data_IF_964286936402
#
_entry.id   IF_964286936402
#
_cell.length_a   1.000
_cell.length_b   1.000
_cell.length_c   1.000
_cell.angle_alpha   90.00
_cell.angle_beta   90.00
_cell.angle_gamma   90.00
#
_symmetry.space_group_name_H-M   'P 1'
#
loop_
_entity.id
_entity.type
_entity.pdbx_description
1 polymer ?
#
# COMPACT_ATOMS: atom_id res chain seq x y z
N UNK A 1 5.55 -34.30 72.24
CA UNK A 1 6.31 -33.99 71.11
C UNK A 1 5.59 -33.57 69.39
N UNK A 2 5.76 -32.46 69.42
CA UNK A 2 4.60 -31.96 68.99
C UNK A 2 5.58 -32.15 67.14
N UNK A 3 4.40 -32.91 66.28
CA UNK A 3 5.15 -33.01 64.71
C UNK A 3 5.02 -31.38 64.01
N UNK A 4 6.17 -30.91 63.83
CA UNK A 4 6.98 -30.17 62.37
C UNK A 4 6.16 -29.51 61.29
N UNK A 5 5.99 -30.92 61.28
CA UNK A 5 4.77 -30.52 59.64
C UNK A 5 3.48 -29.74 59.97
N UNK A 6 3.29 -29.53 61.07
CA UNK A 6 1.50 -28.89 61.63
C UNK A 6 1.59 -27.22 61.99
N UNK A 7 3.37 -26.83 61.76
CA UNK A 7 3.26 -25.63 61.71
C UNK A 7 3.50 -24.95 60.79
N UNK A 8 3.92 -25.42 59.21
CA UNK A 8 3.71 -25.44 57.60
C UNK A 8 2.76 -25.40 57.39
N UNK A 9 1.13 -25.88 57.54
CA UNK A 9 0.33 -25.46 57.75
C UNK A 9 -0.86 -23.93 57.44
N UNK A 10 0.34 -23.32 58.49
CA UNK A 10 -0.80 -22.21 59.07
C UNK A 10 -0.22 -21.40 58.47
N UNK A 11 0.78 -21.16 57.43
CA UNK A 11 1.01 -20.18 56.46
C UNK A 11 -0.07 -19.75 55.53
N UNK A 12 -0.67 -18.86 55.95
CA UNK A 12 -2.08 -18.37 55.35
C UNK A 12 -1.30 -17.58 54.49
N UNK A 13 -1.45 -17.94 53.31
CA UNK A 13 -1.33 -17.24 51.82
C UNK A 13 -1.65 -15.98 51.93
N UNK A 14 -1.29 -14.92 52.19
CA UNK A 14 -1.75 -13.54 52.35
C UNK A 14 -2.64 -13.30 51.02
N UNK A 15 -4.19 -13.07 51.13
CA UNK A 15 -5.00 -12.98 49.86
C UNK A 15 -4.55 -12.03 49.54
N UNK A 16 -4.36 -11.66 48.17
CA UNK A 16 -4.23 -10.49 47.62
C UNK A 16 -4.75 -9.22 47.60
N UNK A 17 -4.76 -8.37 48.14
CA UNK A 17 -5.96 -7.17 48.66
C UNK A 17 -6.83 -7.29 47.25
N UNK A 18 -7.53 -6.69 46.78
CA UNK A 18 -8.25 -6.73 45.83
C UNK A 18 -8.42 -5.89 45.12
N UNK A 19 -7.62 -4.40 45.62
CA UNK A 19 -6.81 -3.23 44.97
C UNK A 19 -5.76 -3.86 44.22
N UNK A 20 -5.22 -4.30 44.74
CA UNK A 20 -3.64 -4.98 43.61
C UNK A 20 -4.22 -6.03 42.39
N UNK A 21 -5.74 -7.10 42.87
CA UNK A 21 -5.83 -7.44 41.32
C UNK A 21 -6.67 -6.46 40.74
N UNK A 22 -7.18 -5.53 40.53
CA UNK A 22 -7.77 -4.54 40.16
C UNK A 22 -7.08 -3.41 39.18
N UNK A 23 -5.55 -3.31 39.96
CA UNK A 23 -4.51 -2.55 39.58
C UNK A 23 -3.86 -3.72 38.85
N UNK A 24 -3.78 -4.74 38.71
CA UNK A 24 -3.19 -5.61 37.61
C UNK A 24 -4.13 -5.75 36.07
N UNK A 25 -5.20 -5.99 36.67
CA UNK A 25 -6.65 -5.60 35.51
C UNK A 25 -6.34 -4.19 34.89
N UNK A 26 -5.80 -3.69 35.70
CA UNK A 26 -6.01 -2.05 34.69
C UNK A 26 -4.98 -1.65 34.28
N UNK A 27 -3.78 -2.24 34.29
CA UNK A 27 -2.32 -2.41 33.82
C UNK A 27 -2.45 -3.24 32.38
N UNK A 28 -2.93 -4.47 32.70
CA UNK A 28 -3.14 -4.81 31.43
C UNK A 28 -4.15 -4.43 30.62
N UNK A 29 -5.03 -3.49 30.97
CA UNK A 29 -6.19 -3.11 30.11
C UNK A 29 -5.27 -2.40 29.20
N UNK A 30 -4.47 -1.00 30.24
CA UNK A 30 -3.76 -0.37 29.43
C UNK A 30 -2.79 -0.81 28.58
N UNK A 31 -1.93 -2.18 28.56
CA UNK A 31 -1.02 -2.70 27.83
C UNK A 31 -1.84 -2.96 26.85
N UNK A 32 -3.08 -3.81 26.55
CA UNK A 32 -3.82 -4.21 25.77
C UNK A 32 -4.29 -2.98 24.82
N UNK A 33 -4.91 -1.71 25.16
CA UNK A 33 -4.87 -0.17 24.77
C UNK A 33 -3.80 0.26 23.79
N UNK A 34 -3.02 0.38 24.01
CA UNK A 34 -1.57 0.37 24.00
C UNK A 34 -0.86 -0.47 22.54
N UNK A 35 -1.05 -1.62 23.07
CA UNK A 35 -1.01 -2.44 21.96
C UNK A 35 -1.98 -2.71 20.75
N UNK A 36 -3.12 -2.20 20.84
CA UNK A 36 -4.45 -1.83 20.10
C UNK A 36 -4.19 -0.69 19.04
N UNK A 37 -4.03 0.24 19.69
CA UNK A 37 -3.68 1.84 19.22
C UNK A 37 -1.98 1.65 18.39
N UNK A 38 -1.38 1.19 18.52
CA UNK A 38 0.12 0.73 17.75
C UNK A 38 -0.55 -0.18 16.67
N UNK A 39 -0.90 -0.79 16.79
CA UNK A 39 -1.52 -1.93 15.70
C UNK A 39 -2.55 -1.16 14.61
N UNK A 40 -3.54 -0.34 15.02
CA UNK A 40 -4.32 0.32 14.48
C UNK A 40 -3.82 1.55 14.07
N UNK A 41 -2.39 2.50 14.40
CA UNK A 41 -1.61 3.04 14.10
C UNK A 41 -0.87 2.76 12.66
N UNK A 42 -0.23 1.44 12.61
CA UNK A 42 -0.11 0.72 11.66
C UNK A 42 -0.59 0.65 10.46
N UNK A 43 -1.45 0.07 11.11
CA UNK A 43 -3.09 0.10 9.59
C UNK A 43 -3.27 0.97 9.03
N UNK A 44 -3.09 1.92 9.79
CA UNK A 44 -3.67 3.30 9.40
C UNK A 44 -2.23 3.90 8.22
N UNK A 45 -1.16 3.51 8.77
CA UNK A 45 -0.16 3.92 7.86
C UNK A 45 0.15 3.11 6.48
N UNK A 46 0.00 1.85 6.63
CA UNK A 46 -0.34 1.00 5.72
C UNK A 46 -1.48 1.17 4.87
N UNK A 47 -2.41 1.90 5.26
CA UNK A 47 -3.50 2.12 4.53
C UNK A 47 -3.46 3.44 3.62
N UNK A 48 -2.77 4.33 4.02
CA UNK A 48 -2.18 5.43 3.62
C UNK A 48 -0.90 5.63 2.74
N UNK A 49 -0.50 4.49 2.84
CA UNK A 49 0.69 3.73 2.19
C UNK A 49 0.06 3.24 0.50
N UNK A 50 -0.72 2.75 1.36
CA UNK A 50 -1.31 1.44 -0.42
C UNK A 50 -2.07 3.16 -0.96
N UNK A 51 -2.85 4.11 -0.39
CA UNK A 51 -3.92 4.81 -0.69
C UNK A 51 -2.89 6.01 -1.74
N UNK A 52 -1.59 5.93 -0.98
CA UNK A 52 -0.67 6.89 -2.10
C UNK A 52 0.54 6.02 -3.04
N UNK A 53 0.37 4.47 -2.60
CA UNK A 53 1.44 3.78 -3.80
C UNK A 53 1.18 4.34 -5.14
N UNK A 54 -0.19 4.30 -6.13
CA UNK A 54 -0.23 4.37 -6.99
C UNK A 54 0.33 5.76 -7.73
N UNK A 55 -0.08 6.95 -6.98
CA UNK A 55 0.52 8.53 -7.48
C UNK A 55 1.94 8.09 -6.89
N UNK A 56 2.89 7.52 -5.95
CA UNK A 56 4.02 7.42 -5.92
C UNK A 56 5.09 6.99 -7.25
N UNK A 57 4.49 5.88 -7.50
CA UNK A 57 4.93 4.87 -9.04
C UNK A 57 4.45 5.73 -10.07
N UNK A 58 3.26 6.47 -10.75
CA UNK A 58 3.30 7.41 -11.70
C UNK A 58 4.36 8.42 -11.59
N UNK A 59 4.83 8.94 -10.43
CA UNK A 59 5.36 10.02 -10.09
C UNK A 59 7.06 9.41 -10.48
N UNK A 60 7.54 8.10 -10.00
CA UNK A 60 8.89 7.53 -10.20
C UNK A 60 8.92 6.92 -11.72
N UNK A 61 8.05 6.76 -12.10
CA UNK A 61 8.15 6.07 -13.85
C UNK A 61 8.48 7.96 -14.15
N UNK A 62 7.56 8.58 -14.11
CA UNK A 62 7.89 10.06 -15.06
C UNK A 62 9.51 10.55 -14.55
N UNK A 63 9.84 10.38 -13.40
CA UNK A 63 10.91 10.74 -13.06
C UNK A 63 11.95 9.87 -13.61
N UNK A 64 11.90 8.70 -14.04
CA UNK A 64 12.47 7.62 -14.12
C UNK A 64 13.03 8.40 -15.62
N UNK A 65 11.59 8.58 -16.38
CA UNK A 65 11.68 9.07 -18.24
C UNK A 65 12.31 10.08 -18.19
N UNK A 66 12.33 11.31 -17.30
CA UNK A 66 12.98 12.74 -16.85
C UNK A 66 14.70 12.62 -16.82
N UNK A 67 14.25 11.38 -16.02
CA UNK A 67 16.18 11.22 -16.25
C UNK A 67 17.15 10.28 -16.99
N UNK A 68 15.99 9.67 -17.70
CA UNK A 68 16.34 8.59 -18.96
C UNK A 68 17.22 7.13 -18.52
N UNK A 69 16.41 7.06 -16.95
CA UNK A 69 17.20 5.79 -16.33
C UNK A 69 16.42 4.87 -17.16
N UNK A 70 16.77 3.91 -17.62
CA UNK A 70 16.22 2.89 -17.98
C UNK A 70 15.53 2.99 -20.14
N UNK A 71 15.07 1.85 -20.00
CA UNK A 71 14.79 2.15 -21.69
C UNK A 71 13.06 2.52 -21.76
N UNK A 72 12.98 3.42 -23.00
CA UNK A 72 11.48 3.85 -23.38
C UNK A 72 10.44 2.41 -22.85
N UNK A 73 10.95 0.90 -23.52
CA UNK A 73 9.82 -0.01 -23.43
C UNK A 73 9.78 -0.65 -22.29
N UNK A 74 11.00 -0.28 -21.02
CA UNK A 74 10.86 -0.93 -19.94
C UNK A 74 10.02 -0.01 -19.17
N UNK A 75 10.18 0.86 -19.09
CA UNK A 75 8.96 1.95 -18.79
C UNK A 75 7.99 2.08 -19.16
N UNK A 76 7.19 1.87 -20.20
CA UNK A 76 6.32 1.44 -20.62
C UNK A 76 5.79 0.07 -20.38
N UNK A 77 6.54 -0.86 -20.34
CA UNK A 77 6.13 -1.88 -19.69
C UNK A 77 5.47 -1.73 -18.00
N UNK A 78 6.24 -0.81 -17.30
CA UNK A 78 6.11 -0.24 -15.65
C UNK A 78 4.51 0.38 -15.72
N UNK A 79 4.41 0.89 -16.47
CA UNK A 79 3.56 2.04 -16.74
C UNK A 79 2.05 0.95 -17.22
N UNK A 80 2.41 -0.37 -17.79
CA UNK A 80 1.24 -0.86 -18.23
C UNK A 80 1.12 -1.62 -16.45
N UNK A 81 2.02 -2.52 -16.44
CA UNK A 81 1.85 -2.39 -14.78
C UNK A 81 0.99 -1.68 -13.91
N UNK A 82 1.47 -0.61 -13.97
CA UNK A 82 0.18 0.11 -12.78
C UNK A 82 -0.83 0.50 -13.25
N UNK A 83 -1.51 0.64 -14.46
CA UNK A 83 -2.30 1.18 -14.95
C UNK A 83 -3.72 -0.15 -14.83
N UNK A 84 -2.75 -2.25 -15.01
CA UNK A 84 -3.47 -2.87 -14.54
C UNK A 84 -3.76 -3.02 -13.15
N UNK A 85 -2.77 -2.62 -12.18
CA UNK A 85 -3.10 -2.83 -10.79
C UNK A 85 -3.79 -1.57 -10.55
N UNK A 86 -4.08 -0.65 -10.80
CA UNK A 86 -4.70 0.34 -10.53
C UNK A 86 -6.39 0.42 -11.16
N UNK A 87 -6.61 -0.53 -12.43
CA UNK A 87 -8.13 -0.18 -12.12
C UNK A 87 -8.53 -2.14 -12.39
N UNK A 88 -7.54 -2.89 -12.01
CA UNK A 88 -7.68 -4.25 -11.82
C UNK A 88 -7.71 -5.05 -13.15
N UNK A 89 -7.60 -4.82 -14.67
CA UNK A 89 -7.52 -4.75 -15.49
C UNK A 89 -6.42 -6.38 -16.01
N UNK A 90 -6.99 -7.23 -16.15
CA UNK A 90 -6.37 -8.59 -16.60
C UNK A 90 -4.85 -7.83 -17.96
N UNK A 91 -5.62 -6.84 -18.94
CA UNK A 91 -4.92 -6.50 -19.76
C UNK A 91 -5.09 -4.85 -19.90
N UNK A 92 -4.46 -3.89 -20.28
CA UNK A 92 -4.09 -2.63 -21.41
C UNK A 92 -5.01 -3.10 -22.43
N UNK A 93 -6.02 -2.56 -22.91
CA UNK A 93 -6.72 -2.69 -24.17
C UNK A 93 -7.65 -1.27 -24.34
N UNK A 94 -7.12 -1.31 -25.82
CA UNK A 94 -8.02 0.08 -26.07
C UNK A 94 -9.53 0.07 -26.13
N UNK A 95 -10.13 -1.33 -26.35
CA UNK A 95 -11.61 -1.75 -26.11
C UNK A 95 -11.82 -1.96 -24.67
N UNK A 96 -10.94 -1.77 -24.06
CA UNK A 96 -11.40 -2.26 -21.90
C UNK A 96 -11.56 -1.45 -21.67
N UNK A 97 -11.93 0.37 -21.76
CA UNK A 97 -12.29 0.80 -21.29
C UNK A 97 -12.65 0.91 -19.62
N UNK A 98 -11.97 1.71 -18.32
CA UNK A 98 -12.65 1.79 -17.32
C UNK A 98 -13.63 2.41 -16.94
N UNK A 99 -14.86 2.40 -16.18
CA UNK A 99 -15.81 3.27 -15.97
C UNK A 99 -15.40 4.29 -15.72
N UNK A 100 -15.89 5.72 -15.73
CA UNK A 100 -15.68 7.16 -15.35
C UNK A 100 -14.34 7.34 -16.25
N UNK A 101 -13.87 7.13 -17.27
CA UNK A 101 -12.76 7.81 -18.06
C UNK A 101 -13.00 7.78 -19.47
N UNK A 102 -13.04 8.92 -20.44
CA UNK A 102 -13.39 8.88 -21.20
C UNK A 102 -12.57 7.87 -22.38
N UNK A 103 -13.96 7.06 -23.05
CA UNK A 103 -13.22 6.12 -24.03
C UNK A 103 -12.41 6.21 -24.93
N UNK A 104 -12.45 7.75 -25.87
CA UNK A 104 -11.56 7.95 -26.52
C UNK A 104 -9.92 8.31 -26.20
N UNK A 105 -10.39 9.22 -25.15
CA UNK A 105 -8.88 9.48 -24.59
C UNK A 105 -8.27 8.48 -24.15
N UNK A 106 -9.16 7.04 -23.34
CA UNK A 106 -8.16 5.98 -22.65
C UNK A 106 -7.91 4.97 -24.09
N UNK A 107 -8.39 4.55 -25.08
CA UNK A 107 -8.23 4.33 -26.73
C UNK A 107 -7.08 4.67 -27.36
N UNK A 108 -6.78 5.65 -27.06
CA UNK A 108 -5.67 6.59 -27.70
C UNK A 108 -4.87 6.17 -27.08
N UNK A 109 -4.53 6.51 -25.74
CA UNK A 109 -2.85 6.43 -24.66
C UNK A 109 -2.89 5.08 -24.46
N UNK A 110 -3.66 3.98 -24.95
CA UNK A 110 -3.12 2.82 -24.51
C UNK A 110 -2.62 2.39 -25.91
N UNK A 111 -3.06 2.90 -27.29
CA UNK A 111 -2.07 2.50 -28.27
C UNK A 111 -0.60 3.06 -28.35
N UNK A 112 -0.87 4.38 -27.84
CA UNK A 112 0.63 4.99 -27.88
C UNK A 112 1.37 4.13 -26.68
N UNK A 113 0.68 3.70 -25.54
CA UNK A 113 1.26 3.12 -24.60
C UNK A 113 2.10 1.70 -25.16
N UNK A 114 0.97 0.89 -26.08
CA UNK A 114 1.58 -0.05 -26.92
C UNK A 114 2.37 -0.16 -27.76
N UNK A 115 2.06 0.85 -28.34
CA UNK A 115 3.70 1.59 -29.59
C UNK A 115 4.60 1.58 -29.00
N UNK A 116 4.88 2.61 -27.66
CA UNK A 116 6.21 2.28 -26.88
C UNK A 116 6.49 0.52 -26.54
N UNK A 117 6.00 0.30 -26.40
CA UNK A 117 6.55 -1.03 -25.35
C UNK A 117 7.01 -2.08 -26.50
N UNK A 118 6.20 -2.16 -27.76
CA UNK A 118 6.03 -3.10 -29.17
C UNK A 118 7.19 -2.68 -30.04
N UNK A 119 6.57 -1.50 -30.68
CA UNK A 119 7.65 -1.03 -31.77
C UNK A 119 9.07 -0.17 -31.27
N UNK A 120 9.58 -0.19 -32.85
CA UNK A 120 10.97 0.07 -32.46
C UNK A 120 11.04 1.62 -31.34
N UNK A 121 11.97 1.57 -31.05
CA UNK A 121 12.37 2.76 -29.87
C UNK A 121 12.08 4.17 -30.60
N UNK A 122 10.84 5.16 -31.12
CA UNK A 122 11.18 6.39 -31.43
C UNK A 122 12.14 7.23 -30.94
N UNK A 123 12.76 8.00 -31.18
CA UNK A 123 13.89 8.74 -31.47
C UNK A 123 13.18 9.73 -30.09
N UNK A 124 11.92 9.71 -29.62
CA UNK A 124 11.29 10.70 -28.67
C UNK A 124 10.97 10.21 -28.08
N UNK A 125 11.07 8.43 -27.72
CA UNK A 125 10.45 7.65 -26.97
C UNK A 125 9.97 7.97 -25.71
N UNK A 126 11.10 8.53 -24.82
CA UNK A 126 11.31 9.17 -23.65
C UNK A 126 10.04 10.37 -23.15
N UNK A 127 9.59 11.47 -24.73
CA UNK A 127 9.24 12.69 -24.34
C UNK A 127 7.68 11.66 -24.38
N UNK A 128 7.49 10.97 -25.19
CA UNK A 128 6.43 10.47 -25.53
C UNK A 128 5.77 9.63 -24.43
N UNK A 129 6.54 9.04 -23.43
CA UNK A 129 6.74 8.49 -22.04
C UNK A 129 6.04 9.22 -21.14
N UNK A 130 6.49 10.50 -20.85
CA UNK A 130 6.24 11.77 -19.95
C UNK A 130 4.90 12.04 -20.51
N UNK A 131 4.15 11.82 -21.65
CA UNK A 131 3.18 12.56 -21.97
C UNK A 131 1.74 11.60 -22.15
N UNK A 132 2.59 10.44 -21.88
CA UNK A 132 1.50 9.32 -21.46
C UNK A 132 1.34 9.46 -19.95
N UNK A 133 2.75 9.33 -19.02
CA UNK A 133 2.29 9.86 -17.53
C UNK A 133 1.61 11.10 -17.36
N UNK A 134 2.03 11.93 -17.50
CA UNK A 134 0.72 14.00 -17.92
C UNK A 134 -0.55 12.68 -17.79
N UNK A 135 -1.21 12.65 -19.13
CA UNK A 135 -2.39 12.39 -19.11
C UNK A 135 -2.80 11.35 -18.18
N UNK A 136 -1.80 10.32 -18.02
CA UNK A 136 -2.64 9.50 -16.84
C UNK A 136 -2.98 9.59 -15.40
N UNK A 137 -1.96 10.96 -15.57
CA UNK A 137 -2.43 12.12 -13.93
C UNK A 137 -3.78 12.31 -13.17
N UNK A 138 -4.67 12.36 -13.94
CA UNK A 138 -5.57 12.68 -13.81
C UNK A 138 -6.58 11.45 -13.48
N UNK A 139 -6.42 10.85 -13.83
CA UNK A 139 -6.89 9.05 -13.50
C UNK A 139 -6.61 8.71 -12.03
N UNK A 140 -5.49 9.15 -11.35
CA UNK A 140 -5.45 9.56 -10.29
C UNK A 140 -7.05 9.19 -9.16
N UNK A 141 -8.01 10.03 -9.28
CA UNK A 141 -9.11 9.85 -8.68
C UNK A 141 -10.01 9.52 -9.28
N UNK A 142 -9.85 8.38 -10.13
CA UNK A 142 -11.10 7.90 -10.79
C UNK A 142 -11.40 6.36 -10.88
N UNK A 143 -10.72 5.52 -9.78
CA UNK A 143 -11.08 4.19 -9.28
C UNK A 143 -11.05 4.22 -8.00
#
# INVERSE_FOLDING_TARGET
MADPRNELADIIAPAAPDVVVAAAGNSLLLWAALGLAGVAVVALFAWLWQRRRPARALRAIAAAAAQRQGTPPALAARLDAWTRARFQLPRVDAAICPPGLDPVAWSDWAQALAHLRFAPPPPDGYMQLAALCERARPWRHHA
#
